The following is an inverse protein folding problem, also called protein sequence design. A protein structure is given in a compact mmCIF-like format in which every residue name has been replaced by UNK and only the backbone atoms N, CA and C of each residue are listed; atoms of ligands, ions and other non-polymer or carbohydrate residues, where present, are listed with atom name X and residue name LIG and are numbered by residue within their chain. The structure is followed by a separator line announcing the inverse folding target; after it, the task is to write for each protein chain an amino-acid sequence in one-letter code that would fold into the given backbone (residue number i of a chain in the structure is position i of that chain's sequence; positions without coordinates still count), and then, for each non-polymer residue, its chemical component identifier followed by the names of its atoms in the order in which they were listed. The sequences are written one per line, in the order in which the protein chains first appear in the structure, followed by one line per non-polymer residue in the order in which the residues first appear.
data_IF_795952214937
#
_entry.id   IF_795952214937
#
_cell.length_a   1.000
_cell.length_b   1.000
_cell.length_c   1.000
_cell.angle_alpha   90.00
_cell.angle_beta   90.00
_cell.angle_gamma   90.00
#
_symmetry.space_group_name_H-M   'P 1'
#
loop_
_entity.id
_entity.type
_entity.pdbx_description
1 polymer ?
#
# COMPACT_ATOMS: atom_id res chain seq x y z
N UNK A 1 24.96 6.65 -2.81
CA UNK A 1 23.89 6.05 -2.59
C UNK A 1 22.46 6.48 -2.50
N UNK A 2 21.63 5.56 -3.30
CA UNK A 2 20.28 6.24 -3.68
C UNK A 2 19.69 5.98 -2.57
N UNK A 3 18.73 7.69 -2.77
CA UNK A 3 17.72 7.84 -1.84
C UNK A 3 16.39 6.58 -1.32
N UNK A 4 17.01 5.63 -1.03
CA UNK A 4 15.34 4.98 0.00
C UNK A 4 14.48 5.17 0.42
N UNK A 5 13.36 5.43 -0.68
CA UNK A 5 11.69 6.23 0.10
C UNK A 5 11.27 4.88 0.55
N UNK A 6 10.18 5.27 1.24
CA UNK A 6 9.34 4.55 1.98
C UNK A 6 7.85 4.95 1.56
N UNK A 7 7.28 4.43 0.71
CA UNK A 7 5.71 4.76 0.37
C UNK A 7 4.61 3.78 1.00
N UNK A 8 3.74 3.95 1.58
CA UNK A 8 2.80 3.46 1.86
C UNK A 8 1.46 2.64 0.97
N UNK A 9 1.03 1.55 1.29
CA UNK A 9 0.39 1.47 0.22
C UNK A 9 -1.01 0.99 0.75
N UNK A 10 -1.91 1.35 0.39
CA UNK A 10 -3.42 0.67 1.62
C UNK A 10 -4.12 0.07 0.56
N UNK A 11 -4.25 -1.64 1.43
CA UNK A 11 -4.67 -2.44 1.09
C UNK A 11 -6.69 -2.21 1.64
N UNK A 12 -7.31 -3.01 0.52
CA UNK A 12 -8.61 -3.36 0.88
C UNK A 12 -8.50 -4.80 0.69
N UNK A 13 -9.21 -5.25 1.94
CA UNK A 13 -9.34 -6.83 2.32
C UNK A 13 -10.98 -6.61 2.05
N UNK A 14 -11.74 -7.66 1.93
CA UNK A 14 -12.82 -8.19 1.37
C UNK A 14 -13.19 -9.17 2.08
N UNK A 15 -15.49 -9.55 1.85
CA UNK A 15 -15.43 -10.65 3.09
C UNK A 15 -14.61 -11.87 3.28
N UNK A 16 -13.73 -12.41 1.96
CA UNK A 16 -13.50 -13.45 2.43
C UNK A 16 -11.83 -13.00 3.08
N UNK A 17 -11.58 -12.27 3.47
CA UNK A 17 -10.31 -11.89 4.06
C UNK A 17 -8.32 -12.29 3.19
N UNK A 18 -8.75 -13.22 2.94
CA UNK A 18 -7.71 -13.83 2.41
C UNK A 18 -6.89 -13.92 0.79
N UNK A 19 -7.28 -12.36 1.23
CA UNK A 19 -6.39 -11.85 -0.28
C UNK A 19 -6.97 -9.89 -0.11
N UNK A 20 -6.08 -9.42 0.85
CA UNK A 20 -6.36 -7.85 0.60
C UNK A 20 -5.35 -7.37 -0.65
N UNK A 21 -5.86 -6.56 -1.68
CA UNK A 21 -5.77 -5.97 -2.50
C UNK A 21 -5.41 -4.57 -2.63
N UNK A 22 -4.09 -4.23 -3.66
CA UNK A 22 -3.77 -2.67 -3.12
C UNK A 22 -5.35 -2.08 -3.68
N UNK A 23 -5.73 -1.27 -3.13
CA UNK A 23 -6.89 -0.45 -2.80
C UNK A 23 -6.27 1.07 -3.68
N UNK A 24 -5.38 1.68 -2.88
CA UNK A 24 -4.69 2.73 -3.19
C UNK A 24 -2.98 3.23 -2.79
N UNK A 25 -2.30 3.47 -3.27
CA UNK A 25 -1.04 4.44 -2.85
C UNK A 25 -1.25 5.48 -2.40
N UNK A 26 -0.46 5.31 -1.16
CA UNK A 26 -0.28 7.27 -0.67
C UNK A 26 0.69 7.84 -1.27
N UNK A 27 0.25 9.22 -1.68
CA UNK A 27 1.20 9.84 -2.44
C UNK A 27 2.55 10.33 -1.28
N UNK A 28 2.65 10.16 -0.28
CA UNK A 28 3.54 10.61 0.82
C UNK A 28 4.59 9.79 0.46
N UNK A 29 5.60 10.18 0.56
CA UNK A 29 6.75 9.58 0.34
C UNK A 29 7.83 9.96 1.89
N UNK A 30 8.67 8.64 2.66
CA UNK A 30 8.89 8.74 4.11
C UNK A 30 10.73 8.30 3.96
N UNK A 31 11.30 9.17 4.71
CA UNK A 31 12.64 8.93 4.33
C UNK A 31 12.74 7.67 5.56
N UNK A 32 12.19 7.37 6.24
CA UNK A 32 12.42 5.95 6.62
C UNK A 32 11.14 4.94 7.41
N UNK A 33 11.25 3.91 7.26
CA UNK A 33 10.24 2.83 7.78
C UNK A 33 9.68 3.20 8.81
N UNK A 34 10.33 4.22 10.13
CA UNK A 34 9.56 4.09 11.10
C UNK A 34 8.65 5.30 11.14
N UNK A 35 9.09 6.34 10.21
CA UNK A 35 7.98 7.46 9.96
C UNK A 35 6.63 7.36 8.83
N UNK A 36 7.07 5.73 7.85
CA UNK A 36 6.17 5.56 7.32
C UNK A 36 5.00 4.85 8.07
N UNK A 37 5.63 4.22 9.28
CA UNK A 37 4.69 3.10 10.33
C UNK A 37 3.64 4.23 11.00
N UNK A 38 4.50 5.39 11.53
CA UNK A 38 3.85 6.01 12.68
C UNK A 38 2.94 6.98 11.80
N UNK A 39 3.10 7.29 10.33
CA UNK A 39 1.93 7.68 9.70
C UNK A 39 0.78 7.18 9.19
N UNK A 40 0.85 5.67 9.15
CA UNK A 40 0.17 4.95 8.85
C UNK A 40 -1.44 5.28 9.76
N UNK A 41 -2.10 5.11 10.84
CA UNK A 41 -3.01 5.61 11.67
C UNK A 41 -3.45 6.89 10.92
N UNK A 42 -2.89 7.71 10.65
CA UNK A 42 -3.41 9.15 10.08
C UNK A 42 -3.35 8.67 8.39
N UNK A 43 -2.92 8.10 8.06
CA UNK A 43 -3.32 7.66 6.44
C UNK A 43 -4.51 6.93 5.77
N UNK A 44 -4.82 5.85 7.29
CA UNK A 44 -5.84 4.64 7.09
C UNK A 44 -7.17 5.79 7.32
N UNK A 45 -6.88 6.76 8.66
CA UNK A 45 -8.19 7.74 8.66
C UNK A 45 -8.65 8.45 7.96
N UNK A 46 -7.73 8.88 6.74
CA UNK A 46 -8.23 9.45 5.28
C UNK A 46 -8.59 8.45 4.48
N UNK A 47 -8.31 7.53 4.52
CA UNK A 47 -8.76 6.41 3.34
C UNK A 47 -10.04 5.03 4.08
N UNK A 48 -10.56 5.76 4.60
CA UNK A 48 -12.40 5.46 5.26
C UNK A 48 -13.13 5.15 4.10
N UNK A 49 -12.79 6.38 3.10
CA UNK A 49 -13.59 6.29 1.59
C UNK A 49 -13.79 5.02 1.19
N UNK A 50 -12.91 4.25 0.84
CA UNK A 50 -12.66 3.32 0.08
C UNK A 50 -14.02 2.31 0.68
N UNK A 51 -14.48 1.57 -0.53
CA UNK A 51 -15.26 0.78 -0.39
C UNK A 51 -14.69 -0.57 0.13
N UNK A 52 -14.65 -0.91 0.87
CA UNK A 52 -13.73 -2.18 1.17
C UNK A 52 -14.10 -2.38 3.06
N UNK A 53 -15.11 -3.66 3.09
CA UNK A 53 -15.40 -3.67 4.73
C UNK A 53 -13.95 -3.84 5.73
N UNK A 54 -13.15 -3.93 5.29
CA UNK A 54 -11.69 -3.56 6.05
C UNK A 54 -10.53 -3.14 5.14
N UNK A 55 -9.77 -2.47 5.72
CA UNK A 55 -8.59 -1.40 5.44
C UNK A 55 -7.05 -1.69 6.13
N UNK A 56 -5.95 -1.54 5.44
CA UNK A 56 -4.90 -2.04 6.08
C UNK A 56 -3.61 -1.38 5.80
N UNK A 57 -3.07 -0.84 6.08
CA UNK A 57 -1.84 -0.11 5.60
C UNK A 57 -1.01 -1.26 5.37
N UNK A 58 0.47 -0.70 4.61
CA UNK A 58 1.63 -1.26 4.28
C UNK A 58 2.53 -0.72 3.94
N UNK A 59 3.66 -0.78 4.71
CA UNK A 59 4.85 0.09 4.12
C UNK A 59 5.97 -0.26 3.32
N UNK A 60 6.46 0.03 2.60
CA UNK A 60 7.22 -0.67 1.66
C UNK A 60 7.98 0.36 0.81
N UNK A 61 9.41 -0.36 1.22
CA UNK A 61 10.67 0.24 0.29
C UNK A 61 10.51 0.48 -1.15
N UNK A 62 10.23 1.93 -1.41
CA UNK A 62 10.21 1.95 -3.51
C UNK A 62 11.73 2.32 -3.24
N UNK A 63 12.41 1.49 -3.23
CA UNK A 63 13.83 1.62 -3.60
C UNK A 63 13.76 0.69 -4.83
N UNK A 64 13.28 1.53 -6.29
CA UNK A 64 13.36 1.30 -8.03
C UNK A 64 12.63 -0.11 -8.31
N UNK A 65 11.79 -1.00 -6.94
CA UNK A 65 11.01 -2.02 -7.25
C UNK A 65 9.55 -1.88 -7.50
N UNK A 66 9.41 -1.10 -8.59
CA UNK A 66 7.82 -0.82 -9.37
C UNK A 66 8.26 -1.87 -10.11
N UNK A 67 8.38 -3.19 -10.28
CA UNK A 67 8.04 -4.61 -11.03
C UNK A 67 6.60 -4.73 -10.54
N UNK A 68 5.30 -4.23 -10.81
CA UNK A 68 5.08 -4.28 -12.73
C UNK A 68 3.61 -5.49 -12.04
N UNK A 69 2.99 -5.34 -12.25
CA UNK A 69 1.70 -6.19 -12.86
C UNK A 69 1.52 -7.30 -13.15
N UNK A 70 1.81 -8.13 -12.18
CA UNK A 70 1.18 -9.89 -12.60
C UNK A 70 -0.77 -9.81 -11.93
N UNK A 71 -1.07 -9.48 -12.67
CA UNK A 71 -2.84 -10.03 -12.63
C UNK A 71 -3.50 -9.66 -13.63
N UNK A 72 -3.06 -9.52 -14.50
CA UNK A 72 -4.08 -9.24 -15.87
C UNK A 72 -3.62 -9.61 -16.79
N UNK A 73 -4.20 -10.78 -17.18
CA UNK A 73 -4.66 -11.94 -18.11
C UNK A 73 -3.18 -12.54 -19.11
N UNK A 74 -3.86 -14.04 -19.67
CA UNK A 74 -3.08 -14.63 -20.68
C UNK A 74 -2.49 -15.69 -19.93
N UNK A 75 -2.91 -17.14 -20.22
CA UNK A 75 -3.35 -17.52 -21.45
C UNK A 75 -3.05 -19.56 -21.23
N UNK A 76 -3.80 -20.18 -21.59
CA UNK A 76 -3.75 -21.92 -21.32
C UNK A 76 -4.40 -22.53 -21.08
#
# INVERSE_FOLDING_TARGET
MEPVYFVMAILGCGDASQGCQQARVEPAHYASAAQCQAAMPAALARNTDLDYPEISAACRSSGLQMTGTKSARRAG
#
